data_IF_996006563530
#
_entry.id   IF_996006563530
#
_cell.length_a   1.000
_cell.length_b   1.000
_cell.length_c   1.000
_cell.angle_alpha   90.00
_cell.angle_beta   90.00
_cell.angle_gamma   90.00
#
_symmetry.space_group_name_H-M   'P 1'
#
loop_
_entity.id
_entity.type
_entity.pdbx_description
1 polymer ?
#
# COMPACT_ATOMS: atom_id res chain seq x y z
N UNK A 1 -14.47 14.02 9.05
CA UNK A 1 -13.74 13.26 9.25
C UNK A 1 -13.78 12.18 8.33
N UNK A 2 -12.82 11.74 7.33
CA UNK A 2 -12.50 11.31 6.21
C UNK A 2 -12.67 9.69 6.61
N UNK A 3 -13.67 9.01 6.06
CA UNK A 3 -14.11 7.68 6.57
C UNK A 3 -13.22 6.66 6.21
N UNK A 4 -12.35 6.50 7.32
CA UNK A 4 -11.59 5.31 7.01
C UNK A 4 -12.21 3.92 6.43
N UNK A 5 -11.75 3.26 5.18
CA UNK A 5 -12.13 2.02 5.06
C UNK A 5 -11.18 1.00 5.66
N UNK A 6 -12.26 0.12 6.07
CA UNK A 6 -11.40 -1.33 6.69
C UNK A 6 -11.80 -2.43 5.79
N UNK A 7 -10.99 -3.32 5.54
CA UNK A 7 -11.17 -5.00 5.30
C UNK A 7 -10.39 -5.73 5.64
N UNK A 8 -11.06 -6.83 6.52
CA UNK A 8 -10.28 -7.94 7.01
C UNK A 8 -9.48 -8.49 6.49
N UNK A 9 -8.26 -8.39 6.98
CA UNK A 9 -6.53 -9.23 5.90
C UNK A 9 -6.55 -10.66 6.74
N UNK A 10 -7.73 -11.12 7.67
CA UNK A 10 -7.03 -12.48 8.42
C UNK A 10 -5.42 -13.19 8.18
N UNK A 11 -4.44 -11.94 8.31
CA UNK A 11 -3.03 -12.25 8.17
C UNK A 11 -2.81 -12.25 9.76
N UNK A 12 -1.92 -13.49 10.37
CA UNK A 12 -1.46 -13.10 11.88
C UNK A 12 -0.43 -12.77 11.49
N UNK A 13 -0.53 -11.35 12.33
CA UNK A 13 1.12 -10.40 12.82
C UNK A 13 0.64 -9.19 11.89
N UNK A 14 -0.40 -9.02 10.88
CA UNK A 14 -0.66 -7.61 10.37
C UNK A 14 -2.00 -7.13 11.20
N UNK A 15 -2.31 -6.30 10.53
CA UNK A 15 -3.53 -4.95 10.71
C UNK A 15 -4.35 -5.63 9.89
N UNK A 16 -5.66 -5.15 9.19
CA UNK A 16 -6.23 -5.40 8.70
C UNK A 16 -5.72 -4.01 7.32
N UNK A 17 -6.25 -4.45 5.98
CA UNK A 17 -6.05 -3.24 5.32
C UNK A 17 -6.56 -2.61 4.96
N UNK A 18 -6.44 -1.14 4.97
CA UNK A 18 -7.11 0.18 5.21
C UNK A 18 -6.86 0.99 4.17
N UNK A 19 -7.82 2.08 3.83
CA UNK A 19 -7.76 3.38 3.01
C UNK A 19 -8.31 4.42 3.31
N UNK A 20 -8.01 5.99 3.09
CA UNK A 20 -9.09 6.96 3.11
C UNK A 20 -9.69 7.48 2.43
N UNK A 21 -10.03 7.24 1.12
CA UNK A 21 -10.54 6.89 0.09
C UNK A 21 -11.11 6.12 -0.63
N UNK A 22 -12.73 6.16 -1.04
CA UNK A 22 -12.89 4.88 -1.52
C UNK A 22 -12.31 4.62 -2.83
N UNK A 23 -12.19 5.93 -3.91
CA UNK A 23 -12.37 5.95 -4.86
C UNK A 23 -9.89 5.29 -4.87
N UNK A 24 -9.62 5.41 -3.93
CA UNK A 24 -8.32 5.05 -4.23
C UNK A 24 -7.77 3.34 -4.24
N UNK A 25 -6.91 3.19 -5.22
CA UNK A 25 -7.06 1.54 -5.31
C UNK A 25 -5.93 1.02 -4.42
N UNK A 26 -5.11 1.87 -3.66
CA UNK A 26 -4.42 1.57 -3.07
C UNK A 26 -4.75 0.76 -1.59
N UNK A 27 -4.53 -0.16 -1.14
CA UNK A 27 -4.38 -0.46 0.45
C UNK A 27 -3.45 -0.79 1.36
N UNK A 28 -3.22 0.06 2.55
CA UNK A 28 -2.37 -0.02 3.13
C UNK A 28 -2.61 -1.35 4.26
N UNK A 29 -1.25 -1.83 4.49
CA UNK A 29 -1.28 -2.45 5.83
C UNK A 29 0.03 -2.55 6.53
N UNK A 30 -0.35 -2.54 7.90
CA UNK A 30 0.66 -2.75 8.50
C UNK A 30 0.98 -4.05 9.02
N UNK A 31 2.37 -4.16 9.54
CA UNK A 31 2.95 -5.03 10.11
C UNK A 31 2.92 -4.76 11.48
N UNK A 32 2.25 -5.68 12.49
CA UNK A 32 2.40 -5.59 13.70
C UNK A 32 3.78 -5.64 14.29
N UNK A 33 3.85 -4.59 15.72
CA UNK A 33 5.37 -4.91 16.33
C UNK A 33 6.54 -4.47 15.11
N UNK A 34 6.31 -4.16 14.06
CA UNK A 34 7.30 -3.65 12.74
C UNK A 34 7.43 -2.56 12.80
N UNK A 35 9.07 -1.20 12.63
CA UNK A 35 8.72 0.12 12.38
C UNK A 35 9.78 0.07 11.29
N UNK A 36 9.53 1.22 10.33
CA UNK A 36 10.22 1.57 9.54
C UNK A 36 10.33 0.74 7.98
N UNK A 37 8.72 -0.11 7.99
CA UNK A 37 8.56 -0.97 6.72
C UNK A 37 6.76 -0.28 6.40
N UNK A 38 6.98 0.35 4.97
CA UNK A 38 5.61 0.47 4.65
C UNK A 38 4.96 -0.13 3.16
N UNK A 39 3.54 -1.13 3.76
CA UNK A 39 3.51 -2.07 3.14
C UNK A 39 1.89 -1.66 2.50
N UNK A 40 1.41 -2.25 1.58
CA UNK A 40 0.62 -1.85 0.69
C UNK A 40 0.12 -3.09 -0.70
N UNK A 41 -1.20 -2.79 -1.17
CA UNK A 41 -2.00 -4.04 -1.66
C UNK A 41 -2.68 -3.13 -2.58
N UNK A 42 -3.04 -3.77 -4.26
CA UNK A 42 -3.65 -3.62 -4.75
C UNK A 42 -4.90 -4.13 -4.67
N UNK A 43 -5.21 -5.79 -4.18
CA UNK A 43 -5.98 -6.70 -4.33
C UNK A 43 -6.23 -7.41 -3.29
N UNK A 44 -5.30 -6.63 -2.15
CA UNK A 44 -5.63 -7.09 -0.68
C UNK A 44 -4.78 -9.04 -0.88
N UNK A 45 -4.74 -9.26 -2.04
CA UNK A 45 -3.74 -10.65 -1.49
C UNK A 45 -2.21 -10.26 -1.82
N UNK A 46 -1.66 -9.80 -2.51
CA UNK A 46 -0.41 -9.58 -2.65
C UNK A 46 0.22 -8.07 -1.61
N UNK A 47 1.00 -8.38 -1.24
CA UNK A 47 1.43 -7.01 -0.68
C UNK A 47 2.84 -6.72 -0.81
N UNK A 48 3.31 -5.61 -1.00
CA UNK A 48 4.61 -5.03 -1.43
C UNK A 48 4.92 -4.09 -0.33
N UNK A 49 6.39 -4.14 -0.28
CA UNK A 49 7.35 -3.24 0.81
C UNK A 49 7.87 -2.35 0.15
N UNK A 50 7.36 -0.82 0.06
CA UNK A 50 7.67 0.36 -0.86
C UNK A 50 8.98 0.26 -0.65
N UNK A 51 10.29 0.04 -0.10
CA UNK A 51 11.96 0.08 -0.30
C UNK A 51 11.85 -0.58 -0.87
N UNK A 52 11.54 -1.98 -1.16
CA UNK A 52 12.18 -3.23 -1.39
C UNK A 52 11.16 -3.75 -2.80
N UNK A 53 10.37 -3.01 -3.10
CA UNK A 53 9.51 -3.60 -4.55
C UNK A 53 9.49 -2.65 -5.27
N UNK A 54 9.14 -0.94 -5.02
CA UNK A 54 8.90 -0.50 -5.64
C UNK A 54 10.28 0.34 -6.33
N UNK A 55 9.83 0.66 -7.58
CA UNK A 55 9.01 0.46 -8.64
C UNK A 55 9.32 -1.00 -9.24
N UNK A 56 10.70 -1.66 -9.06
CA UNK A 56 11.35 -2.77 -9.78
C UNK A 56 10.32 -3.71 -9.86
N UNK A 57 9.95 -4.58 -8.95
CA UNK A 57 9.17 -5.40 -8.29
C UNK A 57 7.40 -4.99 -8.61
N UNK A 58 6.79 -4.47 -9.56
CA UNK A 58 5.75 -4.38 -10.34
C UNK A 58 5.54 -4.20 -11.84
N UNK A 59 4.38 -4.20 -11.89
CA UNK A 59 3.91 -4.11 -13.15
C UNK A 59 3.65 -2.39 -13.64
N UNK A 60 3.76 -2.39 -14.87
CA UNK A 60 3.62 -0.84 -15.69
C UNK A 60 2.68 -0.50 -15.15
N UNK A 61 1.50 -0.63 -14.56
CA UNK A 61 -0.24 -0.25 -14.61
C UNK A 61 -0.06 0.06 -12.95
N UNK A 62 0.88 -0.96 -12.22
CA UNK A 62 0.23 -0.93 -10.76
C UNK A 62 1.57 0.56 -10.18
N UNK A 63 2.60 0.36 -11.55
CA UNK A 63 3.41 1.71 -10.88
C UNK A 63 2.59 2.87 -11.11
N UNK A 64 2.29 2.64 -11.91
CA UNK A 64 1.24 4.32 -12.53
C UNK A 64 0.18 3.99 -11.86
N UNK A 65 -0.44 3.23 -11.34
CA UNK A 65 -1.42 3.58 -10.15
C UNK A 65 -0.62 4.61 -8.74
N UNK A 66 0.22 3.06 -8.37
CA UNK A 66 1.20 3.82 -7.39
C UNK A 66 1.30 5.39 -7.68
N UNK A 67 1.83 6.20 -8.92
CA UNK A 67 2.77 7.19 -9.14
C UNK A 67 1.80 8.15 -8.69
N UNK A 68 0.16 8.01 -9.57
CA UNK A 68 -0.99 8.61 -9.41
C UNK A 68 -0.70 9.00 -8.06
N UNK A 69 -0.89 7.91 -7.14
CA UNK A 69 -1.96 7.93 -5.65
C UNK A 69 -0.77 9.01 -4.75
N UNK A 70 0.85 8.56 -5.14
CA UNK A 70 1.37 8.65 -3.84
C UNK A 70 2.66 9.44 -4.45
N UNK A 71 2.32 10.78 -5.23
CA UNK A 71 2.68 11.28 -5.94
C UNK A 71 4.57 11.88 -5.29
N UNK A 72 4.45 11.96 -4.00
CA UNK A 72 5.94 12.55 -2.98
C UNK A 72 6.51 11.42 -3.20
N UNK A 73 6.08 10.17 -3.01
CA UNK A 73 7.22 8.93 -2.85
C UNK A 73 8.00 8.60 -4.96
N UNK A 74 6.91 8.93 -5.63
CA UNK A 74 7.22 8.59 -6.98
C UNK A 74 8.63 9.76 -7.07
N UNK A 75 8.58 10.77 -6.73
CA UNK A 75 9.38 12.44 -7.15
C UNK A 75 10.51 12.16 -5.69
N UNK A 76 10.56 11.06 -4.46
CA UNK A 76 11.55 10.86 -3.61
C UNK A 76 12.53 9.78 -4.24
N UNK A 77 12.01 8.97 -5.09
CA UNK A 77 13.06 8.01 -5.57
C UNK A 77 13.25 7.83 -6.99
N UNK A 78 13.27 9.28 -7.87
CA UNK A 78 13.88 9.68 -9.11
C UNK A 78 15.55 9.90 -8.61
#
# INVERSE_FOLDING_TARGET
MDKVLISESNIEGYSDFYKNNEESKIWWIDKIDVRGVLLFSFDQQKIYNLFLDYPHNMTEEEVRIFDSENPFWREFFQ
#
